data_IF_036762256213
#
_entry.id   IF_036762256213
#
_cell.length_a   1.000
_cell.length_b   1.000
_cell.length_c   1.000
_cell.angle_alpha   90.00
_cell.angle_beta   90.00
_cell.angle_gamma   90.00
#
_symmetry.space_group_name_H-M   'P 1'
#
loop_
_entity.id
_entity.type
_entity.pdbx_description
1 polymer ?
#
# COMPACT_ATOMS: atom_id res chain seq x y z
N UNK A 1 13.13 -20.38 15.35
CA UNK A 1 12.51 -18.68 16.00
C UNK A 1 11.52 -18.21 15.10
N UNK A 2 10.56 -18.30 15.86
CA UNK A 2 9.63 -17.58 15.13
C UNK A 2 9.21 -15.62 15.11
N UNK A 3 10.11 -15.60 13.96
CA UNK A 3 10.12 -14.07 13.77
C UNK A 3 9.46 -13.46 13.43
N UNK A 4 9.23 -12.19 13.24
CA UNK A 4 8.48 -11.15 13.10
C UNK A 4 8.07 -11.74 11.46
N UNK A 5 6.43 -11.44 11.14
CA UNK A 5 6.01 -11.50 10.06
C UNK A 5 6.15 -9.73 8.97
N UNK A 6 6.77 -9.70 8.48
CA UNK A 6 7.14 -8.53 8.02
C UNK A 6 5.89 -8.27 6.91
N UNK A 7 4.98 -6.85 6.97
CA UNK A 7 3.52 -6.32 6.80
C UNK A 7 4.76 -4.62 6.30
N UNK A 8 5.02 -4.81 4.78
CA UNK A 8 4.97 -3.72 4.06
C UNK A 8 3.91 -3.00 3.40
N UNK A 9 4.01 -1.37 3.36
CA UNK A 9 2.56 -0.79 2.87
C UNK A 9 3.23 0.00 2.33
N UNK A 10 2.46 0.91 1.17
CA UNK A 10 3.24 1.48 0.14
C UNK A 10 2.44 1.90 -0.59
N UNK A 11 2.17 2.41 -1.11
CA UNK A 11 0.86 3.40 -2.12
C UNK A 11 0.93 3.26 -3.76
N UNK A 12 2.09 2.69 -4.20
CA UNK A 12 2.10 2.08 -5.45
C UNK A 12 2.78 0.72 -5.26
N UNK A 13 1.87 -0.10 -5.63
CA UNK A 13 2.04 -2.02 -5.61
C UNK A 13 3.23 -2.12 -6.34
N UNK A 14 3.90 -3.28 -6.69
CA UNK A 14 5.43 -3.79 -6.99
C UNK A 14 4.59 -4.50 -8.41
N UNK A 15 3.53 -5.36 -8.87
CA UNK A 15 3.29 -5.85 -9.62
C UNK A 15 1.96 -5.46 -9.90
N UNK A 16 0.95 -5.49 -11.34
CA UNK A 16 -0.16 -4.83 -11.18
C UNK A 16 -0.53 -6.02 -12.75
N UNK A 17 -2.05 -5.88 -12.79
CA UNK A 17 -2.41 -6.55 -13.86
C UNK A 17 -2.74 -5.64 -14.73
N UNK A 18 -2.94 -5.57 -16.25
CA UNK A 18 -3.48 -4.84 -17.16
C UNK A 18 -4.30 -5.49 -18.06
N UNK A 19 -5.72 -5.35 -18.46
CA UNK A 19 -6.01 -5.48 -19.98
C UNK A 19 -5.45 -5.49 -21.27
N UNK A 20 -5.51 -6.19 -21.95
CA UNK A 20 -4.68 -5.84 -23.10
C UNK A 20 -5.41 -6.56 -24.23
N UNK A 21 -5.30 -6.71 -25.46
CA UNK A 21 -6.44 -7.30 -27.19
C UNK A 21 -5.20 -8.70 -26.50
N UNK A 22 -4.75 -9.39 -26.15
CA UNK A 22 -4.47 -10.63 -25.91
C UNK A 22 -4.55 -11.28 -24.27
N UNK A 23 -5.48 -10.33 -23.62
CA UNK A 23 -5.45 -11.22 -22.45
C UNK A 23 -4.90 -10.22 -21.16
N UNK A 24 -4.85 -10.65 -20.01
CA UNK A 24 -4.43 -9.99 -19.43
C UNK A 24 -2.88 -10.18 -18.85
N UNK A 25 -1.63 -8.94 -18.85
CA UNK A 25 -0.49 -9.01 -18.50
C UNK A 25 -0.28 -8.23 -17.53
N UNK A 26 0.32 -9.17 -16.48
CA UNK A 26 1.80 -8.60 -15.40
C UNK A 26 2.71 -7.59 -16.06
N UNK A 27 2.25 -6.45 -14.86
CA UNK A 27 2.81 -5.52 -15.28
C UNK A 27 3.89 -5.18 -14.07
N UNK A 28 5.58 -4.79 -13.98
CA UNK A 28 6.07 -4.70 -12.89
C UNK A 28 6.33 -3.39 -13.00
N UNK A 29 6.30 -2.80 -11.88
CA UNK A 29 6.40 -1.33 -11.39
C UNK A 29 7.68 -0.95 -11.32
N UNK A 30 8.39 0.22 -11.92
CA UNK A 30 9.16 0.61 -11.68
C UNK A 30 9.54 1.69 -11.02
N UNK A 31 10.15 1.64 -10.16
CA UNK A 31 10.45 2.44 -8.61
C UNK A 31 11.31 2.11 -8.17
N UNK A 32 11.53 3.49 -7.37
CA UNK A 32 12.50 3.49 -6.28
C UNK A 32 12.56 2.55 -5.36
N UNK A 33 11.42 2.44 -4.61
CA UNK A 33 10.73 1.61 -3.30
C UNK A 33 10.70 -0.10 -3.75
N UNK A 34 9.91 0.28 -5.04
CA UNK A 34 9.92 -1.17 -5.99
C UNK A 34 11.63 -2.27 -5.58
N UNK A 35 12.35 -1.16 -6.47
CA UNK A 35 13.68 -1.90 -6.64
C UNK A 35 14.56 -2.13 -5.55
N UNK A 36 14.25 -1.57 -4.55
CA UNK A 36 14.88 -1.65 -2.97
C UNK A 36 13.83 -2.21 -1.93
N UNK A 37 13.09 -2.94 -2.55
CA UNK A 37 11.93 -3.57 -1.30
C UNK A 37 11.30 -5.06 -1.67
N UNK A 38 11.52 -5.20 -2.82
CA UNK A 38 11.06 -6.31 -3.51
C UNK A 38 12.01 -7.71 -3.35
N UNK A 39 13.51 -7.51 -3.36
CA UNK A 39 14.16 -8.57 -2.55
C UNK A 39 14.18 -8.43 -1.61
N UNK A 40 13.97 -7.83 -0.57
CA UNK A 40 13.51 -7.73 1.04
C UNK A 40 12.10 -8.99 1.05
N UNK A 41 11.62 -8.29 0.45
CA UNK A 41 9.99 -9.42 0.50
C UNK A 41 10.40 -9.86 0.09
N UNK A 42 10.90 -10.92 -1.18
CA UNK A 42 11.32 -12.36 -1.67
C UNK A 42 11.83 -13.18 -0.60
N UNK A 43 13.34 -12.48 -0.18
CA UNK A 43 13.88 -13.09 1.39
C UNK A 43 12.69 -13.46 2.27
N UNK A 44 11.71 -12.13 2.53
CA UNK A 44 10.98 -12.54 4.00
C UNK A 44 9.55 -13.60 3.84
N UNK A 45 9.74 -13.27 2.91
CA UNK A 45 8.31 -13.92 2.39
C UNK A 45 7.18 -13.55 3.19
N UNK A 46 6.93 -12.31 3.06
CA UNK A 46 6.26 -11.15 3.94
C UNK A 46 4.49 -10.91 3.30
N UNK A 47 3.75 -10.41 3.67
CA UNK A 47 2.81 -9.67 3.05
C UNK A 47 2.60 -8.20 2.60
N UNK A 48 3.01 -7.48 0.96
CA UNK A 48 3.14 -6.14 0.48
C UNK A 48 1.85 -5.39 0.54
N UNK A 49 1.20 -4.85 1.44
CA UNK A 49 0.11 -4.01 1.48
C UNK A 49 -0.02 -2.86 0.30
N UNK A 50 -0.56 -2.27 -1.06
CA UNK A 50 -0.77 -1.97 -1.84
C UNK A 50 -1.67 -0.87 -2.28
N UNK A 51 -1.83 -0.04 -2.98
CA UNK A 51 -2.75 0.22 -3.60
C UNK A 51 -2.52 -0.37 -5.08
N UNK A 52 -4.46 -0.95 -5.59
CA UNK A 52 -4.04 -1.76 -6.60
C UNK A 52 -4.58 -0.43 -7.67
N UNK A 53 -4.35 -0.36 -8.88
CA UNK A 53 -3.69 0.15 -10.13
C UNK A 53 -4.04 0.12 -11.19
N UNK A 54 -4.02 -1.34 -11.57
CA UNK A 54 -4.22 -1.81 -12.86
C UNK A 54 -6.16 -2.27 -12.84
N UNK A 55 -6.28 -2.27 -13.78
CA UNK A 55 -7.60 -2.31 -14.24
C UNK A 55 -7.93 -3.72 -14.71
N UNK A 56 -7.15 -4.50 -14.25
CA UNK A 56 -7.34 -6.55 -14.47
C UNK A 56 -7.15 -7.07 -12.80
N UNK A 57 -6.99 -5.96 -12.00
CA UNK A 57 -5.84 -7.05 -10.92
C UNK A 57 -7.28 -7.61 -9.44
N UNK A 58 -8.70 -6.66 -9.51
CA UNK A 58 -9.55 -6.86 -9.44
C UNK A 58 -10.60 -8.45 -9.69
N UNK A 59 -9.54 -9.07 -11.09
CA UNK A 59 -9.68 -10.57 -11.52
C UNK A 59 -8.70 -10.99 -11.28
N UNK A 60 -8.01 -10.95 -10.76
CA UNK A 60 -6.10 -11.50 -9.98
C UNK A 60 -6.15 -11.86 -8.64
N UNK A 61 -6.91 -11.66 -7.81
CA UNK A 61 -6.97 -11.35 -6.21
C UNK A 61 -8.05 -12.63 -5.65
N UNK A 62 -7.73 -13.24 -4.75
CA UNK A 62 -8.68 -13.73 -4.14
C UNK A 62 -9.83 -12.64 -3.56
N UNK A 63 -11.13 -13.58 -2.48
CA UNK A 63 -11.77 -12.45 -1.94
C UNK A 63 -11.45 -11.89 -1.07
N UNK A 64 -9.95 -11.33 -0.62
CA UNK A 64 -9.59 -10.75 0.31
C UNK A 64 -8.68 -10.03 -0.46
N UNK A 65 -8.62 -9.62 -1.37
CA UNK A 65 -7.78 -8.91 -2.77
C UNK A 65 -6.19 -9.33 -2.42
N UNK A 66 -6.10 -10.83 -1.79
CA UNK A 66 -4.47 -11.36 -2.27
C UNK A 66 -4.35 -11.90 -3.32
N UNK A 67 -2.53 -11.53 -4.07
CA UNK A 67 -1.95 -12.79 -5.06
C UNK A 67 -0.62 -12.83 -4.50
N UNK A 68 -0.38 -13.88 -5.26
CA UNK A 68 1.16 -14.08 -4.70
C UNK A 68 2.00 -13.76 -5.91
N UNK A 69 2.73 -13.46 -5.55
CA UNK A 69 4.23 -12.62 -6.13
C UNK A 69 5.41 -12.89 -5.86
N UNK A 70 6.27 -12.74 -6.76
CA UNK A 70 6.56 -12.62 -8.60
C UNK A 70 5.52 -13.75 -9.49
N UNK A 71 5.08 -13.26 -10.33
CA UNK A 71 4.76 -14.39 -11.19
C UNK A 71 5.81 -15.32 -11.37
N UNK A 72 5.38 -16.63 -11.44
CA UNK A 72 6.02 -17.92 -12.23
C UNK A 72 7.14 -17.94 -10.45
N UNK A 73 7.20 -17.65 -9.36
CA UNK A 73 7.75 -17.49 -8.18
C UNK A 73 7.47 -17.91 -7.07
N UNK A 74 6.30 -17.24 -6.73
CA UNK A 74 5.11 -17.02 -5.56
C UNK A 74 5.94 -16.84 -4.46
N UNK A 75 6.94 -15.82 -4.08
CA UNK A 75 7.38 -15.89 -2.74
C UNK A 75 7.01 -15.07 -1.85
N UNK A 76 6.19 -14.32 -1.82
CA UNK A 76 5.34 -13.47 -0.84
C UNK A 76 4.09 -12.80 -1.73
N UNK A 77 3.29 -12.62 -0.36
CA UNK A 77 1.70 -12.06 -0.65
C UNK A 77 1.63 -10.37 -1.21
N UNK A 78 0.91 -10.04 -2.70
CA UNK A 78 0.59 -8.87 -2.13
C UNK A 78 -0.56 -8.48 -2.29
N UNK A 79 -1.15 -7.89 -1.19
CA UNK A 79 -2.46 -7.81 -0.67
C UNK A 79 -2.84 -6.18 -1.17
N UNK A 80 -3.86 -5.95 -2.30
CA UNK A 80 -4.32 -4.99 -3.17
C UNK A 80 -5.39 -4.59 -2.09
N UNK A 81 -5.29 -2.84 -2.13
CA UNK A 81 -6.40 -2.34 -1.72
C UNK A 81 -7.02 -1.22 -2.71
N UNK A 82 -8.40 -1.70 -2.67
CA UNK A 82 -9.26 -0.72 -4.31
C UNK A 82 -9.65 0.54 -3.25
N UNK A 83 -9.18 1.42 -4.24
CA UNK A 83 -9.75 2.91 -3.84
C UNK A 83 -11.06 3.42 -5.20
N UNK A 84 -11.82 3.90 -4.38
CA UNK A 84 -13.33 4.75 -5.68
C UNK A 84 -12.28 5.73 -5.88
N UNK A 85 -12.64 6.11 -7.27
CA UNK A 85 -12.10 7.61 -7.97
C UNK A 85 -12.48 8.40 -6.88
N UNK A 86 -13.38 8.86 -6.07
CA UNK A 86 -13.31 9.84 -5.48
C UNK A 86 -12.05 9.49 -4.28
N UNK A 87 -12.18 8.41 -3.54
CA UNK A 87 -10.99 8.34 -2.81
C UNK A 87 -9.66 8.55 -3.39
N UNK A 88 -9.10 8.27 -4.40
CA UNK A 88 -8.01 8.09 -4.84
C UNK A 88 -7.69 10.25 -5.62
N UNK A 89 -8.94 10.51 -5.88
CA UNK A 89 -9.08 11.64 -6.31
C UNK A 89 -7.86 12.63 -5.13
N UNK A 90 -9.46 12.64 -3.58
CA UNK A 90 -9.25 13.43 -1.87
C UNK A 90 -7.91 12.98 -1.54
N UNK A 91 -7.49 11.28 -1.71
CA UNK A 91 -6.28 11.35 -1.25
C UNK A 91 -4.97 11.43 -1.45
N UNK A 92 -5.43 10.68 -2.94
CA UNK A 92 -3.47 10.60 -4.03
C UNK A 92 -3.83 12.03 -4.45
N UNK A 93 -4.50 12.71 -5.71
CA UNK A 93 -4.05 13.92 -6.60
C UNK A 93 -4.41 15.02 -5.18
N UNK A 94 -5.28 15.20 -4.42
CA UNK A 94 -5.38 16.16 -2.91
C UNK A 94 -4.37 16.30 -2.04
N UNK A 95 -4.56 15.81 -1.05
CA UNK A 95 -3.72 15.59 0.17
C UNK A 95 -2.42 15.46 0.20
N UNK A 96 -2.45 14.28 -0.56
CA UNK A 96 -0.80 13.95 -0.68
C UNK A 96 0.04 14.41 -1.05
N UNK A 97 -0.78 14.68 -2.94
CA UNK A 97 0.26 15.28 -3.76
C UNK A 97 0.13 16.86 -3.80
N UNK A 98 -0.91 17.26 -3.59
CA UNK A 98 -0.96 19.15 -3.54
C UNK A 98 -0.96 19.55 -1.95
N UNK A 99 -1.31 18.97 -1.06
CA UNK A 99 -0.72 18.74 0.27
C UNK A 99 0.81 18.77 1.20
N UNK A 100 0.43 17.46 1.10
CA UNK A 100 1.98 16.68 1.78
C UNK A 100 3.20 16.93 0.80
N UNK A 101 3.35 16.51 -0.43
CA UNK A 101 4.36 16.28 -1.22
C UNK A 101 5.16 17.83 -1.37
N UNK A 102 4.57 19.08 -1.70
CA UNK A 102 4.98 20.70 -1.56
C UNK A 102 5.66 21.17 -0.52
N UNK A 103 4.95 20.12 0.43
CA UNK A 103 5.10 20.72 2.43
C UNK A 103 6.79 19.46 2.14
N UNK A 104 6.56 18.36 2.46
CA UNK A 104 7.59 17.59 2.34
C UNK A 104 8.63 17.79 1.70
N UNK A 105 8.96 18.11 0.54
CA UNK A 105 9.45 18.55 -0.90
C UNK A 105 10.36 20.06 -0.96
N UNK A 106 9.66 21.10 0.16
CA UNK A 106 9.89 22.74 -0.25
C UNK A 106 9.99 23.03 -1.71
N UNK A 107 8.96 22.68 -2.30
CA UNK A 107 8.54 22.97 -3.71
C UNK A 107 8.07 24.19 -3.96
N UNK A 108 8.30 24.90 -4.89
CA UNK A 108 8.28 25.93 -5.12
C UNK A 108 6.92 26.52 -5.38
N UNK A 109 5.89 25.32 -5.53
CA UNK A 109 4.38 25.43 -5.61
C UNK A 109 3.84 25.74 -3.89
N UNK A 110 2.67 26.20 -3.71
CA UNK A 110 2.52 26.49 -2.26
C UNK A 110 1.53 24.87 -1.68
N UNK A 111 1.53 24.28 -0.86
CA UNK A 111 1.11 23.31 -0.58
C UNK A 111 -0.45 23.54 -0.52
N UNK A 112 -1.33 23.16 -0.72
CA UNK A 112 -2.93 23.39 -0.96
C UNK A 112 -3.55 22.01 -0.08
N UNK A 113 -4.44 22.58 1.52
CA UNK A 113 -5.73 21.45 2.02
C UNK A 113 -6.87 22.21 2.27
N UNK A 114 -7.59 20.90 1.36
CA UNK A 114 -9.29 21.37 1.71
C UNK A 114 -9.82 19.81 2.47
N UNK A 115 -10.69 20.43 3.21
CA UNK A 115 -11.34 20.12 4.17
C UNK A 115 -11.68 18.24 3.50
N UNK A 116 -12.72 18.45 2.64
CA UNK A 116 -12.68 16.52 1.64
C UNK A 116 -11.89 16.19 1.09
N UNK A 117 -10.47 16.82 0.98
CA UNK A 117 -9.08 16.16 0.98
C UNK A 117 -8.53 15.48 1.97
N UNK A 118 -8.45 16.13 2.76
CA UNK A 118 -8.15 15.67 4.31
C UNK A 118 -9.18 14.14 4.85
N UNK A 119 -10.56 14.06 4.53
CA UNK A 119 -11.54 13.39 5.34
C UNK A 119 -11.00 11.94 4.08
N UNK A 120 -10.91 12.22 3.30
CA UNK A 120 -10.37 11.07 1.62
C UNK A 120 -9.16 10.14 2.61
N UNK A 121 -8.17 11.26 3.10
CA UNK A 121 -7.03 10.83 3.52
C UNK A 121 -7.05 9.84 4.69
N UNK A 122 -7.92 10.46 5.44
CA UNK A 122 -8.13 9.97 6.88
C UNK A 122 -9.03 8.36 5.97
N UNK A 123 -9.82 8.27 5.52
CA UNK A 123 -10.65 7.16 5.51
C UNK A 123 -9.43 6.08 4.52
N UNK A 124 -9.21 6.35 4.08
CA UNK A 124 -7.68 5.72 2.86
C UNK A 124 -7.37 5.31 3.90
N UNK A 125 -6.50 6.02 5.19
CA UNK A 125 -5.40 5.21 6.04
C UNK A 125 -6.08 4.57 7.11
N UNK A 126 -7.87 4.65 7.35
CA UNK A 126 -7.97 3.77 7.75
C UNK A 126 -8.32 2.43 7.20
N UNK A 127 -8.99 2.19 6.14
CA UNK A 127 -8.83 1.33 5.55
C UNK A 127 -7.48 0.20 4.92
N UNK A 128 -6.41 0.97 4.67
CA UNK A 128 -5.01 0.59 4.94
C UNK A 128 -4.71 -0.04 6.34
N UNK A 129 -5.21 0.64 7.66
CA UNK A 129 -4.92 -0.18 8.58
C UNK A 129 -5.59 -1.22 8.88
N UNK A 130 -6.90 -1.60 8.43
CA UNK A 130 -7.82 -3.12 8.43
C UNK A 130 -6.94 -3.75 7.76
N UNK A 131 -6.33 -3.88 6.63
CA UNK A 131 -5.69 -4.29 5.58
C UNK A 131 -4.58 -4.85 6.28
N UNK A 132 -3.60 -4.22 7.02
CA UNK A 132 -2.81 -4.30 7.82
C UNK A 132 -3.36 -5.49 9.17
N UNK A 133 -4.27 -5.15 9.81
CA UNK A 133 -4.75 -5.56 11.10
C UNK A 133 -4.74 -6.85 10.48
N UNK A 134 -6.00 -7.30 9.08
CA UNK A 134 -6.88 -8.53 8.52
C UNK A 134 -5.07 -9.10 8.29
N UNK A 135 -4.22 -8.88 7.83
CA UNK A 135 -3.15 -10.09 7.36
C UNK A 135 -2.49 -9.85 8.68
N UNK A 136 -2.13 -9.58 9.66
CA UNK A 136 -1.41 -9.47 11.17
C UNK A 136 -1.77 -10.74 11.84
N UNK A 137 -3.17 -11.32 11.26
CA UNK A 137 -4.00 -13.04 11.77
C UNK A 137 -3.57 -13.09 13.25
N UNK A 138 -3.77 -12.14 14.54
CA UNK A 138 -3.10 -11.92 15.41
C UNK A 138 -2.14 -12.57 15.90
N UNK A 139 -1.04 -12.44 14.92
CA UNK A 139 0.58 -12.36 15.20
C UNK A 139 1.18 -11.41 15.78
N UNK A 140 2.21 -10.95 16.30
CA UNK A 140 2.72 -9.78 16.49
C UNK A 140 3.75 -9.13 15.47
N UNK A 141 3.30 -8.66 14.05
CA UNK A 141 4.38 -7.89 13.05
C UNK A 141 4.75 -7.20 13.09
N UNK A 142 6.05 -7.08 12.13
CA UNK A 142 6.93 -5.92 11.87
C UNK A 142 6.19 -5.24 10.90
N UNK A 143 5.50 -3.99 11.31
CA UNK A 143 4.78 -3.01 9.69
C UNK A 143 6.14 -2.16 9.82
N UNK A 144 6.17 -2.13 8.00
CA UNK A 144 6.73 -1.35 7.65
C UNK A 144 6.66 -0.28 6.70
N UNK A 145 6.18 1.07 6.99
CA UNK A 145 5.14 2.14 6.40
C UNK A 145 6.00 3.06 5.26
N UNK A 146 5.76 3.28 4.18
CA UNK A 146 6.83 3.44 3.31
C UNK A 146 5.93 5.44 2.89
N UNK A 147 6.28 5.90 2.99
CA UNK A 147 6.26 7.31 2.76
C UNK A 147 5.28 7.95 3.06
N UNK A 148 4.88 9.40 2.57
CA UNK A 148 3.77 10.82 3.19
C UNK A 148 2.42 10.13 3.36
N UNK A 149 2.75 9.26 1.95
CA UNK A 149 0.98 8.65 1.81
C UNK A 149 0.28 8.02 3.21
N UNK A 150 1.03 7.74 4.07
CA UNK A 150 0.65 7.05 5.42
C UNK A 150 0.90 7.54 6.67
N UNK A 151 0.92 9.00 6.80
CA UNK A 151 1.71 9.73 7.71
C UNK A 151 0.27 9.21 9.44
N UNK A 152 -0.58 8.69 8.68
CA UNK A 152 -1.84 8.88 10.13
C UNK A 152 -1.79 7.04 10.64
N UNK A 153 -1.52 6.37 9.33
CA UNK A 153 -1.40 4.80 9.64
C UNK A 153 -0.79 4.25 10.73
N UNK A 154 0.55 4.80 11.04
CA UNK A 154 1.38 4.07 12.63
C UNK A 154 0.41 4.47 13.77
N UNK A 155 -0.21 5.20 14.33
CA UNK A 155 -1.22 5.37 15.06
C UNK A 155 -2.07 4.66 14.99
N UNK A 156 -3.23 4.54 13.77
CA UNK A 156 -4.10 3.89 13.70
C UNK A 156 -4.46 2.03 13.36
N UNK A 157 -2.65 2.05 13.39
CA UNK A 157 -2.83 0.13 13.53
C UNK A 157 -2.11 -0.20 15.18
N UNK A 158 -1.36 0.91 15.96
CA UNK A 158 -1.10 0.65 17.39
C UNK A 158 -2.27 0.32 18.18
N UNK A 159 -3.34 1.67 17.36
CA UNK A 159 -4.73 1.54 18.65
C UNK A 159 -5.47 0.47 18.24
N UNK A 160 -4.99 -0.54 17.26
CA UNK A 160 -5.68 -2.15 17.14
C UNK A 160 -4.57 -3.12 17.65
N UNK A 161 -3.15 -3.03 17.14
CA UNK A 161 -2.29 -3.88 17.54
C UNK A 161 -1.37 -3.15 18.00
N UNK A 162 -1.21 -2.96 19.88
CA UNK A 162 -0.46 -2.26 20.47
C UNK A 162 1.04 -2.86 20.67
N UNK A 163 1.27 -4.07 20.30
CA UNK A 163 2.40 -5.05 20.50
C UNK A 163 3.09 -5.02 18.64
N UNK A 164 2.22 -4.48 17.99
CA UNK A 164 2.98 -4.81 16.32
C UNK A 164 4.43 -3.22 16.77
N UNK A 165 5.49 -4.17 16.03
CA UNK A 165 6.40 -3.01 15.90
C UNK A 165 6.55 -2.08 14.26
N UNK A 166 6.29 -1.12 14.72
CA UNK A 166 5.91 0.01 13.77
C UNK A 166 6.70 0.74 13.09
N UNK A 167 7.35 1.05 11.98
CA UNK A 167 8.46 2.04 11.36
C UNK A 167 8.16 2.39 10.43
#
# INVERSE_FOLDING_TARGET
>A
MSGFRLLLVSNREPYSHVSTPKGVKVVEAIGGVVTALDPVMKAARGTWIAQATGDADRDAVDSGGRVQVPPGSERYTLRRVFLSPEEEDGYYYGFANEGLWPLCHIAFQPPTFKEQDWDAYRRVNARFARAVVEEAAGSRPLVFIQDYHFALLPRLVKEILPDAVVC
#
